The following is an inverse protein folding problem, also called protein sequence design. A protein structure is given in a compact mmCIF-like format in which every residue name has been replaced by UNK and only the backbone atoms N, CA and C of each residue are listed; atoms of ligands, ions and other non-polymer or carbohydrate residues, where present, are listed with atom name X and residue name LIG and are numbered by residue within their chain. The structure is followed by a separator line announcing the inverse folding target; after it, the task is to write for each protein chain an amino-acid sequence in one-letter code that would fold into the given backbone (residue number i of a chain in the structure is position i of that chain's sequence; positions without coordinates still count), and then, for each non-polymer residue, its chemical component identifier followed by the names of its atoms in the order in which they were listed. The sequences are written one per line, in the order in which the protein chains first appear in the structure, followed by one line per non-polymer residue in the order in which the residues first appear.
data_IF_668849806640
#
_entry.id   IF_668849806640
#
_cell.length_a   1.000
_cell.length_b   1.000
_cell.length_c   1.000
_cell.angle_alpha   90.00
_cell.angle_beta   90.00
_cell.angle_gamma   90.00
#
_symmetry.space_group_name_H-M   'P 1'
#
loop_
_entity.id
_entity.type
_entity.pdbx_description
1 polymer ?
#
# COMPACT_ATOMS: atom_id res chain seq x y z
N UNK A 1 -34.34 -34.71 30.61
CA UNK A 1 -34.31 -35.48 32.41
C UNK A 1 -32.74 -36.46 32.40
N UNK A 2 -32.56 -35.45 33.56
CA UNK A 2 -32.65 -36.15 34.74
C UNK A 2 -32.79 -35.32 36.05
N UNK A 3 -33.34 -35.64 37.11
CA UNK A 3 -33.35 -35.43 38.13
C UNK A 3 -32.84 -34.69 39.69
N UNK A 4 -32.29 -33.71 40.18
CA UNK A 4 -31.77 -33.71 41.33
C UNK A 4 -32.20 -32.09 41.65
N UNK A 5 -33.17 -31.58 42.09
CA UNK A 5 -33.58 -30.39 42.06
C UNK A 5 -34.34 -30.09 43.51
N UNK A 6 -34.22 -30.68 44.57
CA UNK A 6 -35.08 -30.54 45.50
C UNK A 6 -34.61 -30.63 47.03
N UNK A 7 -34.30 -29.54 47.68
CA UNK A 7 -33.84 -30.23 48.47
C UNK A 7 -32.91 -28.00 49.48
N UNK A 8 -33.71 -26.80 48.91
CA UNK A 8 -32.99 -25.90 50.03
C UNK A 8 -34.41 -24.63 50.09
N UNK A 9 -35.49 -25.20 50.82
CA UNK A 9 -36.89 -24.52 50.91
C UNK A 9 -36.90 -24.31 52.71
N UNK A 10 -35.83 -24.28 53.42
CA UNK A 10 -35.92 -23.77 54.89
C UNK A 10 -34.77 -22.61 55.50
N UNK A 11 -33.96 -22.11 54.97
CA UNK A 11 -33.21 -20.99 55.66
C UNK A 11 -33.96 -19.49 55.20
N UNK A 12 -35.29 -19.05 54.99
CA UNK A 12 -35.81 -17.79 54.69
C UNK A 12 -36.33 -16.98 55.44
N UNK A 13 -36.59 -17.51 56.90
CA UNK A 13 -37.38 -16.19 57.90
C UNK A 13 -36.83 -15.38 59.05
N UNK A 14 -35.09 -16.09 58.79
CA UNK A 14 -34.08 -15.28 59.70
C UNK A 14 -33.33 -13.91 59.62
N UNK A 15 -33.60 -13.03 58.15
CA UNK A 15 -32.93 -12.30 57.50
C UNK A 15 -33.85 -10.73 58.12
N UNK A 16 -34.85 -11.10 58.23
CA UNK A 16 -35.74 -9.47 58.73
C UNK A 16 -35.50 -8.96 59.71
N UNK A 17 -35.02 -9.55 61.22
CA UNK A 17 -34.61 -9.50 62.16
C UNK A 17 -33.37 -8.71 62.68
N UNK A 18 -32.24 -9.63 61.51
CA UNK A 18 -30.89 -8.70 62.01
C UNK A 18 -30.90 -7.33 61.27
N UNK A 19 -31.50 -6.88 59.81
CA UNK A 19 -31.75 -5.92 59.67
C UNK A 19 -32.30 -4.70 59.92
N UNK A 20 -33.43 -4.98 60.60
CA UNK A 20 -33.84 -4.18 61.40
C UNK A 20 -32.98 -3.86 62.74
N UNK A 21 -32.60 -4.52 63.67
CA UNK A 21 -31.57 -4.19 64.77
C UNK A 21 -30.60 -3.38 64.41
N UNK A 22 -30.13 -3.97 63.21
CA UNK A 22 -28.42 -3.00 62.95
C UNK A 22 -28.95 -1.49 62.28
N UNK A 23 -30.02 -1.20 61.70
CA UNK A 23 -30.76 0.31 61.48
C UNK A 23 -31.16 1.08 62.79
N UNK A 24 -31.79 0.17 63.61
CA UNK A 24 -32.09 0.92 65.01
C UNK A 24 -30.57 1.32 65.38
N UNK A 25 -29.71 0.81 65.89
CA UNK A 25 -28.00 0.79 66.40
C UNK A 25 -27.37 1.75 65.04
N UNK A 26 -27.23 1.94 64.04
CA UNK A 26 -26.80 3.27 63.34
C UNK A 26 -27.82 4.50 63.48
N UNK A 27 -28.68 4.17 63.36
CA UNK A 27 -29.92 5.57 63.47
C UNK A 27 -29.08 6.08 65.49
N UNK A 28 -29.58 5.52 66.38
CA UNK A 28 -28.73 6.01 67.52
C UNK A 28 -27.73 6.02 67.72
N UNK A 29 -26.86 5.95 66.99
CA UNK A 29 -25.11 6.52 66.60
C UNK A 29 -25.34 7.59 66.23
N UNK A 30 -26.18 7.71 64.99
CA UNK A 30 -26.17 8.98 63.99
C UNK A 30 -26.72 10.26 65.12
N UNK A 31 -27.95 9.46 65.98
CA UNK A 31 -28.46 10.86 66.21
C UNK A 31 -28.09 11.64 68.15
N UNK A 32 -27.63 10.46 68.12
CA UNK A 32 -27.13 10.44 70.00
C UNK A 32 -25.69 10.96 69.84
N UNK A 33 -24.66 10.66 68.98
CA UNK A 33 -23.44 10.13 69.30
C UNK A 33 -22.64 11.34 68.16
N UNK A 34 -22.99 11.31 67.05
CA UNK A 34 -22.72 12.56 65.59
C UNK A 34 -22.81 13.99 66.11
N UNK A 35 -24.63 13.79 66.07
CA UNK A 35 -25.40 15.08 66.15
C UNK A 35 -24.60 16.37 67.00
N UNK A 36 -24.33 16.82 68.37
CA UNK A 36 -23.47 17.33 69.13
C UNK A 36 -22.63 17.33 69.20
N UNK A 37 -21.46 17.00 68.65
CA UNK A 37 -20.06 16.78 68.77
C UNK A 37 -19.25 17.16 67.57
N UNK A 38 -19.96 16.68 66.45
CA UNK A 38 -19.21 17.06 65.11
C UNK A 38 -19.54 18.34 64.76
N UNK A 39 -20.68 19.24 65.25
CA UNK A 39 -20.91 20.20 64.76
C UNK A 39 -19.99 21.51 65.07
N UNK A 40 -19.23 21.18 66.65
CA UNK A 40 -18.48 22.43 67.08
C UNK A 40 -17.00 22.09 66.88
N UNK A 41 -16.71 20.79 66.70
CA UNK A 41 -15.50 20.36 66.36
C UNK A 41 -15.35 20.57 64.61
N UNK A 42 -15.98 20.79 63.57
CA UNK A 42 -16.00 21.01 62.33
C UNK A 42 -16.05 22.67 62.26
N UNK A 43 -16.86 23.00 63.51
CA UNK A 43 -16.31 24.94 63.48
C UNK A 43 -14.94 25.02 63.79
N UNK A 44 -14.44 24.49 64.67
CA UNK A 44 -13.36 24.42 65.07
C UNK A 44 -12.01 24.37 64.30
N UNK A 45 -12.60 23.19 63.66
CA UNK A 45 -11.38 22.58 62.35
C UNK A 45 -11.26 23.34 61.08
N UNK A 46 -12.63 24.28 60.25
CA UNK A 46 -13.21 25.04 60.04
C UNK A 46 -12.26 26.54 60.19
N UNK A 47 -11.92 26.93 61.16
CA UNK A 47 -11.69 28.04 61.47
C UNK A 47 -9.80 27.71 61.75
N UNK A 48 -9.47 26.96 62.24
CA UNK A 48 -8.02 26.50 62.21
C UNK A 48 -7.16 26.27 60.50
N UNK A 49 -8.07 25.85 60.30
CA UNK A 49 -8.07 25.59 58.56
C UNK A 49 -8.32 26.85 57.72
N UNK A 50 -8.78 28.02 58.14
CA UNK A 50 -9.06 29.17 57.48
C UNK A 50 -7.55 30.45 58.18
N UNK A 51 -7.45 30.31 59.92
CA UNK A 51 -6.60 30.81 60.17
C UNK A 51 -4.90 30.54 59.32
N UNK A 52 -4.88 29.22 59.34
CA UNK A 52 -3.36 28.41 59.06
C UNK A 52 -2.96 28.79 57.49
N UNK A 53 -4.39 28.60 56.30
CA UNK A 53 -4.64 29.15 55.02
C UNK A 53 -4.21 30.34 54.67
N UNK A 54 -4.64 31.38 55.92
CA UNK A 54 -4.37 32.79 55.57
C UNK A 54 -2.80 33.66 56.19
N UNK A 55 -2.71 32.86 57.21
CA UNK A 55 -1.13 32.79 58.04
C UNK A 55 -0.24 32.50 56.76
N UNK A 56 -0.73 30.64 56.56
CA UNK A 56 0.27 30.33 55.48
C UNK A 56 0.77 31.61 53.92
N UNK A 57 -0.60 32.00 53.54
CA UNK A 57 -0.51 32.99 52.55
C UNK A 57 0.19 34.23 52.83
N UNK A 58 -0.13 34.51 54.14
CA UNK A 58 0.75 35.72 54.26
C UNK A 58 2.57 35.68 54.67
N UNK A 59 2.72 35.02 54.79
CA UNK A 59 4.20 34.15 54.88
C UNK A 59 4.67 33.59 54.10
N UNK A 60 3.92 33.04 53.03
CA UNK A 60 4.74 32.48 51.81
C UNK A 60 4.59 33.50 50.59
N UNK A 61 3.59 34.58 50.68
CA UNK A 61 3.86 36.24 50.16
C UNK A 61 4.86 37.24 50.42
N UNK A 62 4.82 37.07 51.72
CA UNK A 62 6.26 37.76 52.50
C UNK A 62 7.82 37.32 51.77
N UNK A 63 7.93 35.64 52.39
CA UNK A 63 8.68 34.87 51.68
C UNK A 63 8.76 34.87 50.70
N UNK A 64 7.71 34.76 49.68
CA UNK A 64 7.93 34.70 48.41
C UNK A 64 8.46 35.92 47.88
N UNK A 65 8.05 36.92 48.34
CA UNK A 65 8.62 38.54 47.90
C UNK A 65 9.72 38.87 48.11
N UNK A 66 10.32 38.31 49.39
CA UNK A 66 11.78 38.20 50.02
C UNK A 66 12.55 37.66 48.80
N UNK A 67 12.04 36.20 48.98
CA UNK A 67 12.97 35.39 47.96
C UNK A 67 13.04 35.54 46.56
N UNK A 68 11.80 36.04 45.97
CA UNK A 68 11.72 36.83 44.72
C UNK A 68 12.84 37.99 44.08
N UNK A 69 12.76 38.90 45.38
CA UNK A 69 13.38 39.97 45.49
C UNK A 69 15.02 39.37 45.77
N UNK A 70 15.61 38.92 46.53
CA UNK A 70 17.17 37.99 46.70
C UNK A 70 17.26 37.20 46.03
N UNK A 71 16.38 36.23 44.88
CA UNK A 71 16.59 35.62 43.81
C UNK A 71 16.86 36.54 42.09
N UNK A 72 16.33 37.63 41.95
CA UNK A 72 16.33 38.71 40.89
C UNK A 72 17.70 39.19 41.17
N UNK A 73 17.62 39.69 42.57
CA UNK A 73 18.79 40.41 42.57
C UNK A 73 20.45 39.88 42.89
N UNK A 74 20.08 38.56 43.00
CA UNK A 74 21.34 37.37 42.95
C UNK A 74 21.27 36.65 41.19
N UNK A 75 20.24 36.64 40.70
CA UNK A 75 20.00 35.67 39.34
C UNK A 75 20.29 36.97 38.25
N UNK A 76 21.01 38.53 38.63
CA UNK A 76 21.10 39.30 37.17
C UNK A 76 22.39 40.02 37.38
N UNK A 77 23.00 39.09 38.41
CA UNK A 77 24.61 39.52 38.23
C UNK A 77 24.72 37.80 37.50
N UNK A 78 26.01 38.32 36.61
CA UNK A 78 25.95 37.69 35.38
C UNK A 78 26.76 36.94 36.52
N UNK A 79 27.18 35.16 36.68
CA UNK A 79 27.85 34.52 37.35
C UNK A 79 28.92 34.34 36.35
N UNK A 80 30.36 34.73 37.12
CA UNK A 80 31.19 35.01 36.11
C UNK A 80 31.63 33.55 35.57
N UNK A 81 31.35 32.59 36.08
CA UNK A 81 31.47 30.79 36.40
C UNK A 81 30.22 30.39 35.05
N UNK A 82 28.91 30.85 34.69
CA UNK A 82 28.29 30.57 33.89
C UNK A 82 28.80 29.88 32.59
N UNK A 83 29.40 30.85 31.56
CA UNK A 83 30.26 30.32 30.48
C UNK A 83 31.16 29.99 30.72
N UNK A 84 31.99 29.40 32.31
CA UNK A 84 32.87 28.37 32.02
C UNK A 84 32.42 27.25 32.66
N UNK A 85 31.25 27.07 32.98
CA UNK A 85 30.18 25.78 33.32
C UNK A 85 29.78 25.11 32.20
N UNK A 86 29.49 25.94 30.73
CA UNK A 86 29.14 25.54 29.41
C UNK A 86 29.81 25.29 28.54
N UNK A 87 31.19 26.39 28.76
CA UNK A 87 32.10 25.93 28.10
C UNK A 87 32.79 24.46 28.50
N UNK A 88 32.65 24.14 29.99
CA UNK A 88 33.80 22.78 30.28
C UNK A 88 32.38 21.75 29.53
N UNK A 89 31.10 21.72 29.98
CA UNK A 89 29.88 21.33 29.71
C UNK A 89 30.07 20.33 28.06
N UNK A 90 30.17 21.31 27.50
CA UNK A 90 29.69 21.81 25.73
C UNK A 90 31.49 20.57 25.64
N UNK A 91 32.58 20.84 26.45
CA UNK A 91 34.16 20.46 25.74
C UNK A 91 34.11 19.01 26.59
N UNK A 92 33.33 18.79 27.72
CA UNK A 92 33.45 16.77 27.94
C UNK A 92 32.31 15.95 27.47
N UNK A 93 31.64 16.86 27.19
CA UNK A 93 30.23 16.34 27.28
C UNK A 93 29.96 16.10 25.42
N UNK A 94 30.45 16.82 24.42
CA UNK A 94 30.15 17.08 22.85
C UNK A 94 31.78 16.83 22.39
N UNK A 95 32.86 16.91 23.30
CA UNK A 95 34.04 17.04 22.61
C UNK A 95 34.01 18.78 21.69
N UNK A 96 33.33 19.74 22.09
CA UNK A 96 33.32 20.91 21.36
C UNK A 96 33.78 22.21 22.36
N UNK A 97 35.26 22.66 21.96
CA UNK A 97 35.23 23.85 22.62
C UNK A 97 34.99 24.79 22.24
N UNK A 98 34.05 26.20 23.56
CA UNK A 98 33.84 26.99 23.12
C UNK A 98 34.17 28.04 23.57
N UNK A 99 34.70 28.83 22.88
CA UNK A 99 35.37 30.24 23.48
C UNK A 99 34.17 31.07 24.39
N UNK A 100 34.69 31.08 25.53
CA UNK A 100 34.80 31.58 26.83
C UNK A 100 34.84 33.00 27.15
N UNK A 101 35.01 33.99 25.90
CA UNK A 101 34.99 35.15 25.70
C UNK A 101 33.37 35.51 25.38
N UNK A 102 33.58 34.65 24.01
CA UNK A 102 32.50 34.74 23.20
C UNK A 102 31.32 34.74 24.00
N UNK A 103 30.89 33.85 25.00
CA UNK A 103 29.76 33.11 26.03
C UNK A 103 29.52 34.25 26.79
N UNK A 104 30.62 35.13 27.82
CA UNK A 104 30.52 35.94 28.35
C UNK A 104 29.95 37.14 27.77
N UNK A 105 30.16 37.84 26.37
CA UNK A 105 30.16 39.21 25.56
C UNK A 105 28.25 38.97 25.31
N UNK A 106 27.76 37.69 25.36
CA UNK A 106 26.57 37.21 24.73
C UNK A 106 25.49 37.08 25.48
N UNK A 107 25.84 37.44 26.57
CA UNK A 107 25.38 36.55 28.56
C UNK A 107 24.28 37.78 28.28
N UNK A 108 22.77 37.70 27.71
CA UNK A 108 21.48 37.60 27.86
C UNK A 108 20.81 39.20 27.31
N UNK A 109 19.63 39.67 26.47
CA UNK A 109 18.49 38.52 26.39
C UNK A 109 17.94 38.53 25.10
N UNK A 110 19.20 39.09 23.94
CA UNK A 110 18.68 38.27 22.74
C UNK A 110 19.98 37.84 21.90
N UNK A 111 19.91 36.68 22.04
CA UNK A 111 20.57 35.85 21.43
C UNK A 111 20.26 35.78 20.13
N UNK A 112 21.13 36.85 18.74
CA UNK A 112 21.30 36.73 17.60
C UNK A 112 21.11 35.36 16.84
N UNK A 113 20.25 35.70 15.68
CA UNK A 113 20.20 34.12 14.61
C UNK A 113 21.32 33.41 14.57
N UNK A 114 22.38 33.95 14.23
CA UNK A 114 23.69 33.80 14.24
C UNK A 114 24.28 33.48 15.06
N UNK A 115 24.55 33.67 16.88
CA UNK A 115 24.54 32.69 17.76
C UNK A 115 23.65 31.42 17.88
N UNK A 116 22.28 31.57 17.26
CA UNK A 116 21.48 30.32 17.73
C UNK A 116 21.98 29.12 16.37
N UNK A 117 22.51 29.55 15.27
CA UNK A 117 22.87 29.04 14.22
C UNK A 117 24.22 28.27 14.79
N UNK A 118 25.15 28.84 14.59
CA UNK A 118 26.59 28.62 15.67
C UNK A 118 26.55 27.74 16.37
N UNK A 119 25.53 28.05 17.78
CA UNK A 119 25.22 26.75 18.63
C UNK A 119 24.74 25.79 17.72
N UNK A 120 23.89 26.14 17.42
CA UNK A 120 22.99 24.62 16.68
C UNK A 120 23.93 23.76 15.69
N UNK A 121 24.72 24.33 15.07
CA UNK A 121 25.53 23.90 14.32
C UNK A 121 26.80 23.08 15.15
N UNK A 122 27.50 23.72 16.49
CA UNK A 122 28.42 23.50 16.88
C UNK A 122 28.09 22.12 17.49
N UNK A 123 26.35 22.02 18.08
CA UNK A 123 25.75 20.99 19.05
C UNK A 123 25.80 19.92 17.91
N UNK A 124 24.95 20.10 16.92
CA UNK A 124 24.31 19.09 15.99
C UNK A 124 25.33 18.18 15.17
N UNK A 125 26.28 18.65 14.84
CA UNK A 125 27.02 18.57 13.84
C UNK A 125 27.95 17.19 14.62
N UNK A 126 28.66 17.62 15.31
CA UNK A 126 29.41 16.31 16.60
C UNK A 126 28.69 15.30 16.94
N UNK A 127 27.41 15.64 17.51
CA UNK A 127 26.36 14.57 17.81
C UNK A 127 26.08 13.55 16.43
N UNK A 128 25.57 14.65 15.18
CA UNK A 128 25.40 13.23 14.67
C UNK A 128 26.66 12.43 13.86
N UNK A 129 28.19 13.09 14.02
CA UNK A 129 29.19 12.10 14.09
C UNK A 129 29.37 11.15 15.03
N UNK A 130 28.59 11.50 15.67
CA UNK A 130 28.33 10.48 17.57
C UNK A 130 27.43 9.24 16.75
N UNK A 131 26.90 9.72 16.24
CA UNK A 131 25.15 8.63 16.11
C UNK A 131 25.68 8.15 13.99
N UNK A 132 26.04 8.71 13.47
CA UNK A 132 25.95 8.14 12.35
C UNK A 132 27.22 7.56 11.94
N UNK A 133 27.03 5.99 11.29
CA UNK A 133 28.19 5.47 11.06
C UNK A 133 29.04 5.89 10.25
N UNK A 134 30.57 5.75 9.64
CA UNK A 134 31.17 6.07 8.60
C UNK A 134 30.64 5.25 7.66
N UNK A 135 31.26 5.38 6.37
CA UNK A 135 30.95 4.18 4.98
C UNK A 135 31.49 2.73 5.22
N UNK A 136 32.64 2.90 5.70
CA UNK A 136 33.36 1.86 6.27
C UNK A 136 32.68 0.74 7.09
N UNK A 137 32.39 1.47 8.01
CA UNK A 137 31.58 0.47 9.24
C UNK A 137 30.27 -0.15 9.08
N UNK A 138 29.55 0.48 7.88
CA UNK A 138 28.71 0.03 7.52
C UNK A 138 28.55 -0.93 6.93
N UNK A 139 30.02 -0.88 6.11
CA UNK A 139 30.44 -2.29 5.15
C UNK A 139 30.90 -3.42 6.35
N UNK A 140 31.63 -3.28 7.33
CA UNK A 140 32.33 -4.49 7.95
C UNK A 140 30.86 -4.56 8.81
N UNK A 141 30.08 -3.73 10.01
CA UNK A 141 28.86 -4.40 9.98
C UNK A 141 27.69 -3.22 10.15
N UNK A 142 26.90 -3.92 9.27
CA UNK A 142 25.41 -3.38 9.00
C UNK A 142 24.65 -2.88 10.44
N UNK A 143 25.00 -3.23 11.63
CA UNK A 143 24.27 -2.81 12.67
C UNK A 143 25.04 -1.36 13.37
N UNK A 144 26.09 -1.30 12.79
CA UNK A 144 27.37 -0.20 13.31
C UNK A 144 26.42 0.84 13.82
N UNK A 145 25.27 1.19 12.95
CA UNK A 145 24.66 2.62 13.01
C UNK A 145 23.70 3.10 13.97
N UNK A 146 22.92 1.20 14.01
CA UNK A 146 21.99 1.15 15.61
C UNK A 146 23.35 0.81 16.70
N UNK A 147 24.02 0.37 16.33
CA UNK A 147 25.14 -0.11 17.95
C UNK A 147 25.74 1.71 18.56
N UNK A 148 26.00 2.47 17.62
CA UNK A 148 26.26 3.98 17.88
C UNK A 148 25.24 5.01 18.10
N UNK A 149 24.19 4.39 17.73
CA UNK A 149 22.94 5.87 18.91
C UNK A 149 22.44 5.00 19.78
N UNK A 150 22.68 3.53 19.73
CA UNK A 150 22.38 3.13 21.25
C UNK A 150 22.98 3.20 21.65
N UNK A 151 24.70 3.44 21.70
CA UNK A 151 25.48 3.93 22.96
C UNK A 151 25.83 5.21 22.91
N UNK A 152 25.38 6.22 22.08
CA UNK A 152 25.05 7.60 22.18
C UNK A 152 23.93 7.81 23.07
N UNK A 153 22.57 7.50 22.89
CA UNK A 153 21.78 7.34 23.66
C UNK A 153 21.32 6.90 24.98
N UNK A 154 22.41 5.38 25.52
CA UNK A 154 22.54 5.13 27.01
C UNK A 154 23.45 5.56 27.70
N UNK A 155 24.85 6.74 26.86
CA UNK A 155 25.39 7.32 27.05
C UNK A 155 24.84 8.70 28.08
N UNK A 156 24.17 9.37 27.65
CA UNK A 156 22.85 10.50 27.51
C UNK A 156 22.13 10.10 28.72
N UNK A 157 21.50 9.05 28.54
CA UNK A 157 20.69 8.90 29.72
C UNK A 157 21.25 8.55 31.06
N UNK A 158 22.20 7.65 30.78
CA UNK A 158 23.50 7.59 32.32
C UNK A 158 24.38 8.81 32.63
N UNK A 159 24.09 9.98 31.64
CA UNK A 159 24.88 11.22 32.21
C UNK A 159 23.88 11.86 32.91
N UNK A 160 22.45 12.01 32.28
CA UNK A 160 21.02 12.21 33.02
C UNK A 160 20.85 11.82 34.20
N UNK A 161 21.04 10.58 34.44
CA UNK A 161 21.22 9.45 35.92
C UNK A 161 22.01 9.92 36.88
N UNK A 162 23.32 10.67 36.54
CA UNK A 162 24.08 11.02 37.25
C UNK A 162 24.07 12.11 37.63
N UNK A 163 23.96 13.07 36.48
CA UNK A 163 23.57 14.71 37.09
C UNK A 163 22.35 14.98 38.05
N UNK A 164 21.23 14.04 37.81
CA UNK A 164 20.22 14.10 38.73
C UNK A 164 20.71 13.39 40.17
N UNK A 165 21.63 12.23 40.13
CA UNK A 165 22.04 11.86 41.27
C UNK A 165 22.90 12.99 42.39
N UNK A 166 24.17 13.75 41.19
CA UNK A 166 24.65 14.90 42.09
C UNK A 166 23.81 15.99 42.20
N UNK A 167 23.24 16.53 41.47
CA UNK A 167 22.07 17.24 41.24
C UNK A 167 21.29 17.31 43.18
N UNK A 168 20.88 16.26 43.32
CA UNK A 168 19.98 16.29 44.62
C UNK A 168 21.18 16.06 45.76
N UNK A 169 22.33 15.14 45.45
CA UNK A 169 23.35 15.45 46.71
C UNK A 169 24.06 16.68 46.94
N UNK A 170 24.16 17.60 46.11
CA UNK A 170 24.88 19.16 46.34
C UNK A 170 24.11 19.95 46.02
N UNK A 171 22.91 20.04 45.76
CA UNK A 171 22.18 21.89 45.06
C UNK A 171 21.43 21.86 45.82
N UNK A 172 20.95 21.58 46.84
CA UNK A 172 19.94 21.44 48.16
C UNK A 172 19.11 22.18 47.59
N UNK A 173 18.24 21.93 45.79
CA UNK A 173 17.18 21.93 45.55
C UNK A 173 17.31 23.41 44.39
N UNK A 174 18.60 23.71 44.64
CA UNK A 174 18.72 24.74 43.31
C UNK A 174 18.99 24.68 42.06
N UNK A 175 19.30 23.52 41.93
CA UNK A 175 19.81 23.00 40.28
C UNK A 175 18.80 22.21 39.74
N UNK A 176 17.66 22.46 39.80
CA UNK A 176 16.25 21.65 39.64
C UNK A 176 16.40 21.52 37.77
N UNK A 177 16.47 22.84 37.37
CA UNK A 177 16.37 23.11 35.93
C UNK A 177 17.50 22.41 35.00
N UNK A 178 18.78 22.25 35.59
CA UNK A 178 19.70 21.47 34.70
C UNK A 178 19.04 19.87 34.90
N UNK A 179 19.16 19.40 36.06
CA UNK A 179 18.42 18.10 36.22
C UNK A 179 17.61 17.42 35.03
N UNK A 180 17.04 18.30 34.30
CA UNK A 180 16.11 17.79 33.43
C UNK A 180 16.14 18.22 32.01
N UNK A 181 17.58 18.27 31.59
CA UNK A 181 18.26 19.39 30.85
C UNK A 181 18.42 18.20 29.73
N UNK A 182 18.96 16.65 30.03
CA UNK A 182 19.23 15.74 28.80
C UNK A 182 18.18 14.37 28.55
N UNK A 183 17.16 14.82 29.59
CA UNK A 183 15.77 14.16 29.46
C UNK A 183 15.14 15.10 28.29
N UNK A 184 15.06 16.27 28.40
CA UNK A 184 14.51 17.34 27.77
C UNK A 184 15.15 17.41 25.88
N UNK A 185 16.40 17.09 26.25
CA UNK A 185 17.43 16.86 24.95
C UNK A 185 16.82 15.60 24.11
N UNK A 186 16.58 14.66 24.57
CA UNK A 186 16.72 13.32 24.83
C UNK A 186 14.84 13.09 23.82
N UNK A 187 14.03 13.85 24.43
CA UNK A 187 12.99 13.71 23.82
C UNK A 187 12.87 15.13 22.98
N UNK A 188 13.66 16.05 22.69
CA UNK A 188 13.26 16.86 21.62
C UNK A 188 14.20 16.12 20.28
N UNK A 189 15.18 15.90 20.77
CA UNK A 189 15.81 14.83 19.69
C UNK A 189 15.16 13.38 19.33
N UNK A 190 14.18 13.17 19.77
CA UNK A 190 13.23 11.83 19.35
C UNK A 190 14.14 10.93 19.68
N UNK A 191 15.01 10.98 20.49
CA UNK A 191 15.86 9.56 20.39
C UNK A 191 15.16 8.09 21.04
N UNK A 192 13.88 8.42 21.86
CA UNK A 192 13.05 7.24 22.02
C UNK A 192 12.36 7.02 21.12
N UNK A 193 11.95 7.76 20.12
CA UNK A 193 11.36 7.38 18.99
C UNK A 193 12.17 6.70 18.02
N UNK A 194 13.25 7.42 17.54
CA UNK A 194 13.95 6.83 16.91
C UNK A 194 14.76 5.38 17.37
N UNK A 195 15.21 5.44 18.90
CA UNK A 195 15.15 3.90 19.05
C UNK A 195 14.22 3.02 18.81
N UNK A 196 12.99 2.53 19.13
CA UNK A 196 11.88 2.04 18.49
C UNK A 196 11.97 1.65 17.14
N UNK A 197 12.37 2.98 16.50
CA UNK A 197 12.44 2.48 14.94
C UNK A 197 13.31 1.59 14.35
N UNK A 198 14.95 2.34 15.06
CA UNK A 198 16.06 1.41 15.00
C UNK A 198 15.97 -0.27 14.68
N UNK A 199 15.13 -0.45 16.61
CA UNK A 199 15.14 -1.93 16.88
C UNK A 199 13.96 -2.66 16.26
N UNK A 200 13.41 -1.57 15.53
CA UNK A 200 11.98 -2.54 15.67
C UNK A 200 11.70 -3.47 14.35
N UNK A 201 12.83 -3.56 13.19
CA UNK A 201 13.15 -4.74 12.78
C UNK A 201 14.14 -5.87 13.26
N UNK A 202 15.08 -5.19 13.61
CA UNK A 202 15.88 -6.23 14.43
C UNK A 202 14.48 -7.34 15.96
N UNK A 203 13.92 -6.61 16.50
CA UNK A 203 12.95 -6.93 17.43
C UNK A 203 11.94 -8.14 16.21
N UNK A 204 11.38 -7.54 15.51
CA UNK A 204 10.56 -7.67 14.58
C UNK A 204 11.12 -9.10 13.89
N UNK A 205 12.29 -9.38 13.70
CA UNK A 205 12.99 -10.71 12.47
C UNK A 205 13.41 -11.65 14.18
N UNK A 206 13.87 -11.05 15.34
CA UNK A 206 14.37 -11.77 16.20
C UNK A 206 13.02 -12.37 17.19
N UNK A 207 12.13 -12.01 17.38
CA UNK A 207 11.23 -12.12 18.31
C UNK A 207 9.75 -12.25 18.03
N UNK A 208 9.62 -11.25 16.85
CA UNK A 208 7.85 -10.85 16.80
C UNK A 208 7.31 -12.56 15.92
N UNK A 209 8.21 -12.06 14.53
CA UNK A 209 7.83 -13.66 13.58
C UNK A 209 8.39 -14.50 13.91
N UNK A 210 9.07 -15.32 14.69
CA UNK A 210 9.42 -16.88 15.32
C UNK A 210 8.26 -17.08 15.97
N UNK A 211 7.76 -15.91 16.47
CA UNK A 211 6.14 -16.04 17.55
C UNK A 211 5.40 -16.29 16.60
N UNK A 212 5.01 -15.20 15.83
CA UNK A 212 3.83 -15.64 14.90
C UNK A 212 4.05 -17.04 14.02
N UNK A 213 5.39 -17.19 13.41
CA UNK A 213 5.11 -18.58 13.03
C UNK A 213 5.04 -19.71 13.77
N UNK A 214 5.19 -19.68 15.14
CA UNK A 214 5.02 -20.52 16.69
C UNK A 214 3.20 -20.32 16.17
N UNK A 215 2.52 -19.32 16.56
CA UNK A 215 1.22 -19.09 16.58
C UNK A 215 0.93 -20.07 15.16
N UNK A 216 0.78 -19.31 14.61
CA UNK A 216 0.62 -20.03 12.76
C UNK A 216 0.37 -21.33 13.07
N UNK A 217 1.25 -22.14 13.14
CA UNK A 217 1.45 -23.09 13.41
C UNK A 217 0.58 -23.81 14.23
N UNK A 218 0.62 -23.80 15.14
CA UNK A 218 -0.22 -24.09 16.56
C UNK A 218 -1.90 -23.66 15.84
N UNK A 219 -2.61 -22.45 15.78
CA UNK A 219 -3.46 -22.05 15.65
C UNK A 219 -4.38 -21.81 14.44
N UNK A 220 -3.43 -21.72 12.70
CA UNK A 220 -3.71 -21.73 11.74
C UNK A 220 -4.36 -21.00 11.18
N UNK A 221 -4.39 -19.92 11.76
CA UNK A 221 -5.36 -18.78 11.68
C UNK A 221 -5.53 -18.16 10.29
N UNK A 222 -4.65 -18.65 9.31
CA UNK A 222 -5.16 -18.12 7.53
C UNK A 222 -6.03 -19.36 7.09
N UNK A 223 -7.17 -18.39 7.00
CA UNK A 223 -8.25 -19.13 5.92
C UNK A 223 -7.92 -18.86 4.51
N UNK A 224 -8.75 -19.57 3.84
CA UNK A 224 -8.74 -19.52 2.39
C UNK A 224 -9.44 -17.93 2.16
N UNK A 225 -9.55 -17.05 1.16
CA UNK A 225 -10.21 -16.09 0.74
C UNK A 225 -11.37 -16.40 0.08
N UNK A 226 -12.39 -15.43 -0.13
CA UNK A 226 -13.41 -16.50 -0.77
C UNK A 226 -13.03 -16.61 -2.04
N UNK A 227 -12.55 -15.75 -2.78
CA UNK A 227 -12.38 -16.08 -4.12
C UNK A 227 -11.63 -17.58 -4.12
N UNK A 228 -10.61 -18.10 -3.32
CA UNK A 228 -9.80 -19.25 -3.08
C UNK A 228 -11.07 -20.14 -2.57
N UNK A 229 -12.34 -20.09 -1.75
CA UNK A 229 -13.29 -20.68 -1.79
C UNK A 229 -14.02 -21.27 -2.93
N UNK A 230 -14.05 -20.24 -3.62
CA UNK A 230 -14.67 -20.33 -4.44
C UNK A 230 -14.25 -21.16 -5.80
N UNK A 231 -13.09 -20.69 -6.28
CA UNK A 231 -12.15 -21.25 -7.08
C UNK A 231 -12.51 -23.31 -6.32
N UNK A 232 -12.18 -23.49 -5.23
CA UNK A 232 -11.66 -24.93 -4.47
C UNK A 232 -12.78 -25.41 -4.63
N UNK A 233 -14.35 -24.90 -4.88
CA UNK A 233 -16.12 -25.56 -4.79
C UNK A 233 -15.75 -25.57 -6.68
N UNK A 234 -15.77 -24.89 -6.91
CA UNK A 234 -15.70 -24.70 -8.92
C UNK A 234 -14.77 -25.92 -9.43
N UNK A 235 -13.53 -26.47 -8.71
CA UNK A 235 -12.42 -27.13 -8.69
C UNK A 235 -13.17 -28.50 -8.41
N UNK A 236 -14.18 -28.56 -7.35
CA UNK A 236 -14.59 -29.55 -7.00
C UNK A 236 -13.90 -30.76 -5.93
N UNK A 237 -12.71 -29.32 -5.24
CA UNK A 237 -11.84 -29.81 -4.12
C UNK A 237 -12.65 -30.44 -2.77
N UNK A 238 -13.91 -29.29 -2.91
CA UNK A 238 -14.50 -28.81 -1.29
C UNK A 238 -15.72 -29.71 -1.84
N UNK A 239 -16.66 -29.79 -1.02
CA UNK A 239 -18.28 -30.38 -0.94
C UNK A 239 -18.90 -28.76 -1.00
N UNK A 240 -20.40 -28.98 -1.39
CA UNK A 240 -21.09 -27.69 -1.31
C UNK A 240 -21.51 -27.70 0.10
N UNK A 241 -21.42 -28.30 1.64
CA UNK A 241 -21.39 -27.61 2.68
C UNK A 241 -20.25 -27.61 3.24
N UNK A 242 -18.78 -27.60 2.48
CA UNK A 242 -17.72 -27.26 3.41
C UNK A 242 -17.49 -25.71 2.41
N UNK A 243 -18.15 -25.53 1.11
CA UNK A 243 -18.44 -24.28 0.73
C UNK A 243 -18.85 -23.00 1.59
N UNK A 244 -20.27 -23.58 2.01
CA UNK A 244 -20.99 -23.01 2.48
C UNK A 244 -20.44 -22.51 3.37
N UNK A 245 -20.00 -23.68 4.64
CA UNK A 245 -19.37 -23.06 5.72
C UNK A 245 -18.59 -22.12 5.90
N UNK A 246 -17.00 -22.13 5.48
CA UNK A 246 -16.23 -21.34 5.08
C UNK A 246 -16.50 -20.09 4.40
N UNK A 247 -17.60 -20.24 3.42
CA UNK A 247 -17.98 -18.26 3.00
C UNK A 247 -19.03 -18.08 4.55
N UNK A 248 -19.69 -18.67 5.04
CA UNK A 248 -20.16 -17.94 6.20
C UNK A 248 -19.22 -17.82 7.33
N UNK A 249 -18.08 -18.59 7.34
CA UNK A 249 -17.19 -17.82 8.02
C UNK A 249 -16.43 -17.23 7.70
N UNK A 250 -16.41 -16.40 6.79
CA UNK A 250 -16.06 -15.08 6.20
C UNK A 250 -16.97 -14.21 6.34
N UNK A 251 -18.20 -14.50 6.69
CA UNK A 251 -19.50 -13.45 6.64
C UNK A 251 -20.18 -13.24 5.34
N UNK A 252 -20.06 -13.96 4.60
CA UNK A 252 -20.72 -13.75 3.36
C UNK A 252 -22.06 -14.88 3.91
N UNK A 253 -23.42 -14.32 3.33
CA UNK A 253 -24.95 -14.79 2.93
C UNK A 253 -25.21 -15.64 2.10
N UNK A 254 -25.84 -16.75 2.21
CA UNK A 254 -26.68 -17.52 0.77
C UNK A 254 -26.59 -16.87 -1.06
N UNK A 255 -27.08 -15.62 -0.48
CA UNK A 255 -27.06 -15.16 -1.65
C UNK A 255 -25.94 -14.52 -2.48
N UNK A 256 -25.17 -14.20 -1.84
CA UNK A 256 -23.50 -13.71 -2.03
C UNK A 256 -23.02 -14.66 -2.12
N UNK A 257 -23.13 -15.67 -1.49
CA UNK A 257 -22.25 -17.38 -1.89
C UNK A 257 -22.83 -17.65 -3.64
N UNK A 258 -24.37 -17.20 -3.95
CA UNK A 258 -24.79 -17.62 -4.80
C UNK A 258 -24.06 -16.68 -6.49
N UNK A 259 -23.81 -15.43 -6.09
CA UNK A 259 -23.92 -14.40 -6.19
C UNK A 259 -21.96 -14.48 -6.91
N UNK A 260 -21.48 -14.49 -5.91
CA UNK A 260 -19.70 -14.90 -6.25
C UNK A 260 -19.50 -16.13 -6.88
N UNK A 261 -20.14 -17.18 -6.70
CA UNK A 261 -19.71 -18.07 -7.81
C UNK A 261 -20.14 -17.96 -8.84
N UNK A 262 -21.44 -16.95 -9.52
CA UNK A 262 -21.91 -17.08 -10.53
C UNK A 262 -20.77 -16.25 -11.47
N UNK A 263 -20.38 -15.28 -10.68
CA UNK A 263 -19.39 -14.22 -11.23
C UNK A 263 -17.79 -14.82 -11.38
N UNK A 264 -17.71 -16.31 -10.88
CA UNK A 264 -16.76 -17.13 -11.39
C UNK A 264 -16.82 -17.65 -12.45
N UNK A 265 -17.98 -18.23 -13.13
CA UNK A 265 -18.26 -18.83 -13.73
C UNK A 265 -17.66 -18.83 -15.36
N UNK A 266 -17.09 -19.85 -15.89
CA UNK A 266 -16.29 -19.61 -16.94
C UNK A 266 -17.25 -19.55 -18.33
N UNK A 267 -17.45 -17.73 -18.75
CA UNK A 267 -18.16 -17.74 -19.75
C UNK A 267 -17.79 -18.40 -21.12
N UNK A 268 -18.37 -18.80 -21.63
CA UNK A 268 -18.16 -19.50 -23.09
C UNK A 268 -17.66 -18.70 -23.54
N UNK A 269 -16.51 -18.45 -24.81
CA UNK A 269 -16.04 -18.23 -25.62
C UNK A 269 -17.02 -17.75 -27.04
N UNK A 270 -16.92 -16.27 -27.85
CA UNK A 270 -18.06 -15.98 -29.03
C UNK A 270 -17.45 -17.34 -29.92
N UNK A 271 -16.31 -17.67 -30.28
CA UNK A 271 -16.09 -18.83 -30.90
C UNK A 271 -16.52 -20.11 -30.32
N UNK A 272 -16.69 -20.54 -29.11
CA UNK A 272 -17.63 -20.96 -28.37
C UNK A 272 -18.82 -21.41 -28.85
N UNK A 273 -19.52 -20.56 -28.23
CA UNK A 273 -20.88 -20.23 -28.69
C UNK A 273 -21.65 -20.19 -30.40
N UNK A 274 -20.89 -20.08 -31.36
CA UNK A 274 -20.53 -20.31 -32.74
C UNK A 274 -21.10 -21.91 -32.81
N UNK A 275 -19.95 -22.80 -32.44
CA UNK A 275 -19.55 -23.69 -32.46
C UNK A 275 -20.83 -24.83 -31.55
N UNK A 276 -21.15 -24.07 -30.98
CA UNK A 276 -22.29 -24.88 -30.18
C UNK A 276 -23.87 -24.71 -31.16
N UNK A 277 -24.02 -23.27 -31.41
CA UNK A 277 -25.37 -22.89 -32.12
C UNK A 277 -25.07 -23.43 -33.22
N UNK A 278 -24.00 -23.51 -34.51
CA UNK A 278 -23.79 -24.46 -35.61
C UNK A 278 -24.13 -25.68 -35.02
N UNK A 279 -24.15 -26.85 -33.94
CA UNK A 279 -24.36 -27.96 -33.87
C UNK A 279 -25.76 -28.38 -33.41
N UNK A 280 -26.51 -27.12 -33.05
CA UNK A 280 -27.51 -27.30 -32.78
C UNK A 280 -27.90 -27.77 -31.62
N UNK A 281 -26.73 -27.34 -30.35
CA UNK A 281 -26.82 -27.97 -29.37
C UNK A 281 -27.66 -26.81 -28.68
N UNK A 282 -27.54 -25.49 -28.99
CA UNK A 282 -27.86 -24.43 -27.96
C UNK A 282 -28.70 -23.38 -29.22
N UNK A 283 -30.24 -23.14 -28.81
CA UNK A 283 -30.35 -22.36 -29.65
C UNK A 283 -30.20 -20.68 -29.61
N UNK A 284 -30.85 -19.84 -30.35
CA UNK A 284 -30.40 -18.18 -29.97
C UNK A 284 -31.29 -17.71 -28.78
N UNK A 285 -31.97 -18.02 -28.01
CA UNK A 285 -32.20 -17.63 -27.31
C UNK A 285 -31.39 -17.94 -25.74
N UNK A 286 -30.49 -19.11 -25.67
CA UNK A 286 -29.85 -19.30 -25.30
C UNK A 286 -27.91 -18.70 -25.30
N UNK A 287 -27.97 -18.13 -26.37
CA UNK A 287 -26.73 -17.15 -26.81
C UNK A 287 -27.07 -15.93 -26.34
N UNK A 288 -28.54 -15.73 -26.42
CA UNK A 288 -29.14 -14.15 -26.16
C UNK A 288 -28.51 -14.35 -24.40
N UNK A 289 -28.76 -15.18 -23.77
CA UNK A 289 -29.14 -15.35 -22.27
C UNK A 289 -27.37 -15.24 -21.54
N UNK A 290 -26.58 -16.12 -22.17
CA UNK A 290 -24.62 -16.12 -22.13
C UNK A 290 -24.79 -14.32 -22.50
N UNK A 291 -25.02 -13.82 -23.65
CA UNK A 291 -24.34 -12.44 -23.50
C UNK A 291 -25.28 -11.56 -22.88
N UNK A 292 -26.46 -11.72 -21.93
CA UNK A 292 -26.81 -10.85 -21.01
C UNK A 292 -25.99 -10.69 -19.64
N UNK A 293 -25.22 -12.34 -19.59
CA UNK A 293 -24.36 -12.50 -18.30
C UNK A 293 -23.20 -11.56 -18.68
N UNK A 294 -22.74 -11.85 -19.73
CA UNK A 294 -21.27 -10.83 -19.69
C UNK A 294 -21.72 -9.48 -19.69
N UNK A 295 -22.91 -8.88 -19.78
CA UNK A 295 -23.55 -7.60 -19.01
C UNK A 295 -23.50 -6.86 -20.36
N UNK A 296 -24.18 -7.78 -22.06
CA UNK A 296 -24.69 -6.95 -22.77
C UNK A 296 -25.80 -6.39 -22.60
N UNK A 297 -26.49 -5.17 -23.05
CA UNK A 297 -27.63 -4.97 -22.89
C UNK A 297 -29.11 -6.19 -23.52
N UNK A 298 -30.09 -6.19 -23.47
CA UNK A 298 -30.92 -7.23 -24.18
C UNK A 298 -30.86 -6.34 -25.41
N UNK A 299 -31.28 -5.53 -25.87
CA UNK A 299 -31.03 -5.57 -27.34
C UNK A 299 -29.95 -5.75 -28.37
N UNK A 300 -28.44 -5.33 -27.38
CA UNK A 300 -27.40 -5.46 -28.19
C UNK A 300 -27.24 -7.36 -28.17
N UNK A 301 -27.82 -8.60 -27.33
CA UNK A 301 -27.33 -9.37 -26.86
C UNK A 301 -28.00 -10.24 -28.05
N UNK A 302 -29.25 -9.55 -28.41
CA UNK A 302 -30.08 -9.72 -29.53
C UNK A 302 -29.80 -9.74 -30.73
N UNK A 303 -28.76 -8.70 -30.73
CA UNK A 303 -28.11 -8.24 -32.41
C UNK A 303 -26.98 -9.36 -32.52
N UNK A 304 -26.19 -9.57 -31.36
CA UNK A 304 -24.99 -10.32 -31.29
C UNK A 304 -25.67 -12.15 -31.71
N UNK A 305 -26.60 -12.41 -30.95
CA UNK A 305 -26.99 -13.35 -31.22
C UNK A 305 -27.31 -13.84 -32.53
N UNK A 306 -28.11 -12.92 -33.74
CA UNK A 306 -28.02 -13.18 -34.89
C UNK A 306 -26.97 -13.29 -35.75
N UNK A 307 -25.88 -12.06 -35.45
CA UNK A 307 -24.74 -12.11 -36.17
C UNK A 307 -23.73 -13.40 -36.12
N UNK A 308 -24.03 -13.90 -35.02
CA UNK A 308 -22.92 -15.28 -34.98
C UNK A 308 -23.67 -16.21 -35.37
N UNK A 309 -25.29 -16.25 -35.09
CA UNK A 309 -25.71 -17.35 -36.28
C UNK A 309 -25.57 -17.12 -37.68
N UNK A 310 -25.61 -15.99 -38.25
CA UNK A 310 -25.43 -15.79 -39.30
C UNK A 310 -23.88 -15.64 -40.27
N UNK A 311 -23.00 -15.71 -39.23
CA UNK A 311 -21.19 -15.96 -39.37
C UNK A 311 -20.78 -16.61 -40.61
N UNK A 312 -21.26 -17.66 -40.15
CA UNK A 312 -21.47 -19.10 -41.06
C UNK A 312 -21.64 -18.93 -42.67
N UNK A 313 -22.90 -18.57 -42.60
CA UNK A 313 -23.08 -17.86 -43.90
C UNK A 313 -22.66 -16.55 -44.64
N UNK A 314 -21.76 -15.58 -43.84
CA UNK A 314 -20.86 -14.28 -44.65
C UNK A 314 -19.64 -15.25 -45.25
N UNK A 315 -19.06 -16.15 -43.95
CA UNK A 315 -17.95 -17.00 -44.56
C UNK A 315 -18.24 -17.55 -45.71
N UNK A 316 -18.89 -18.43 -45.81
CA UNK A 316 -19.43 -19.25 -47.02
C UNK A 316 -19.58 -18.18 -48.32
N UNK A 317 -20.22 -16.68 -47.79
CA UNK A 317 -20.84 -16.00 -48.76
C UNK A 317 -19.22 -15.27 -49.49
N UNK A 318 -18.32 -14.85 -48.79
CA UNK A 318 -17.32 -14.33 -49.03
C UNK A 318 -16.39 -15.36 -50.02
N UNK A 319 -16.26 -16.45 -49.11
CA UNK A 319 -15.36 -17.70 -50.43
C UNK A 319 -16.46 -17.41 -51.57
N UNK A 320 -17.41 -17.21 -51.48
CA UNK A 320 -17.85 -17.67 -53.12
C UNK A 320 -17.62 -16.49 -53.74
N UNK A 321 -17.81 -15.45 -53.84
CA UNK A 321 -16.89 -13.77 -53.67
C UNK A 321 -15.74 -14.07 -54.37
N UNK A 322 -15.18 -14.61 -53.84
CA UNK A 322 -13.34 -14.68 -53.69
C UNK A 322 -13.07 -15.35 -54.80
N UNK A 323 -13.80 -16.65 -54.68
CA UNK A 323 -13.74 -17.78 -56.07
C UNK A 323 -14.18 -16.89 -57.71
N UNK A 324 -15.42 -16.23 -57.47
CA UNK A 324 -15.46 -15.44 -58.38
C UNK A 324 -15.06 -14.62 -59.08
N UNK A 325 -14.28 -13.51 -58.08
CA UNK A 325 -13.50 -12.54 -58.16
C UNK A 325 -12.07 -13.34 -59.25
N UNK A 326 -11.74 -14.37 -58.25
CA UNK A 326 -11.00 -15.44 -59.15
C UNK A 326 -10.85 -16.06 -60.71
N UNK A 327 -12.22 -16.42 -60.67
CA UNK A 327 -13.36 -16.47 -62.05
C UNK A 327 -12.66 -15.05 -63.42
N UNK A 328 -13.66 -14.51 -62.49
CA UNK A 328 -13.48 -13.14 -63.27
C UNK A 328 -12.28 -12.74 -63.66
N UNK A 329 -11.24 -12.71 -62.95
CA UNK A 329 -9.66 -12.10 -63.47
C UNK A 329 -8.77 -13.03 -64.51
N UNK A 330 -9.36 -14.28 -64.51
CA UNK A 330 -9.91 -16.01 -65.45
C UNK A 330 -10.00 -15.39 -66.86
N UNK A 331 -11.58 -14.13 -66.97
CA UNK A 331 -11.92 -14.37 -67.90
C UNK A 331 -12.95 -15.67 -68.01
N UNK A 332 -13.25 -16.72 -67.12
CA UNK A 332 -14.54 -17.38 -67.34
C UNK A 332 -15.73 -16.75 -66.66
N UNK A 333 -15.91 -15.86 -66.19
CA UNK A 333 -17.14 -14.82 -66.06
C UNK A 333 -17.15 -13.67 -66.31
N UNK A 334 -18.23 -13.51 -66.90
CA UNK A 334 -18.27 -11.62 -67.48
C UNK A 334 -18.43 -11.02 -65.98
N UNK A 335 -18.24 -9.54 -66.26
CA UNK A 335 -17.99 -8.48 -65.62
C UNK A 335 -20.21 -8.58 -65.13
N UNK A 336 -20.72 -8.66 -65.75
CA UNK A 336 -21.73 -8.59 -65.26
C UNK A 336 -22.61 -10.40 -64.44
N UNK A 337 -21.59 -10.85 -64.84
CA UNK A 337 -21.90 -11.84 -63.76
C UNK A 337 -21.27 -11.81 -62.10
N UNK A 338 -19.71 -10.99 -62.17
CA UNK A 338 -19.20 -11.04 -61.35
C UNK A 338 -20.28 -9.80 -60.01
N UNK A 339 -20.70 -9.00 -61.00
CA UNK A 339 -21.37 -8.02 -60.29
C UNK A 339 -23.06 -8.65 -59.41
N UNK A 340 -23.30 -9.57 -60.26
CA UNK A 340 -24.82 -10.14 -59.26
C UNK A 340 -24.05 -11.03 -58.36
N UNK A 341 -22.94 -11.81 -58.21
CA UNK A 341 -22.54 -12.09 -57.12
C UNK A 341 -22.10 -11.52 -55.68
N UNK A 342 -21.63 -10.01 -56.20
CA UNK A 342 -21.42 -9.30 -55.55
C UNK A 342 -22.65 -8.51 -55.07
N UNK A 343 -23.50 -8.11 -55.79
CA UNK A 343 -25.00 -7.95 -55.28
C UNK A 343 -25.40 -8.76 -54.11
N UNK A 344 -25.19 -9.91 -54.71
CA UNK A 344 -25.60 -11.39 -53.65
C UNK A 344 -25.61 -11.46 -52.24
N UNK A 345 -23.92 -11.01 -52.31
CA UNK A 345 -23.26 -10.79 -51.27
C UNK A 345 -23.83 -9.51 -50.18
N UNK A 346 -24.16 -8.29 -51.07
CA UNK A 346 -24.51 -7.36 -50.10
C UNK A 346 -23.63 -6.19 -50.01
N UNK A 347 -22.52 -6.34 -51.09
CA UNK A 347 -21.42 -5.25 -51.19
C UNK A 347 -22.10 -3.75 -51.84
N UNK A 348 -21.48 -3.18 -50.80
CA UNK A 348 -22.12 -1.56 -51.36
C UNK A 348 -21.46 -1.78 -52.95
N UNK A 349 -22.56 -0.77 -53.02
CA UNK A 349 -22.05 0.40 -54.51
C UNK A 349 -20.64 0.64 -54.71
N UNK A 350 -20.14 1.70 -53.81
CA UNK A 350 -18.88 1.69 -53.66
C UNK A 350 -17.79 0.75 -53.49
N UNK A 351 -18.21 -0.15 -52.46
CA UNK A 351 -16.97 -0.99 -52.79
C UNK A 351 -17.09 -2.17 -54.16
N UNK A 352 -17.87 -2.06 -54.31
CA UNK A 352 -17.90 -2.94 -55.60
C UNK A 352 -17.28 -1.87 -56.87
N UNK A 353 -17.50 -0.56 -57.17
CA UNK A 353 -16.64 0.38 -57.81
C UNK A 353 -15.26 0.29 -57.26
N UNK A 354 -14.79 0.12 -56.52
CA UNK A 354 -13.60 -0.35 -55.64
C UNK A 354 -12.98 -1.55 -56.04
N UNK A 355 -13.39 -2.17 -56.15
CA UNK A 355 -13.20 -3.53 -56.65
C UNK A 355 -12.59 -4.05 -58.05
N UNK A 356 -13.57 -3.17 -58.41
CA UNK A 356 -13.55 -2.99 -60.11
C UNK A 356 -12.26 -2.45 -60.22
N UNK A 357 -12.22 -1.24 -60.01
CA UNK A 357 -11.29 -0.13 -60.13
C UNK A 357 -9.76 -0.98 -59.84
N UNK A 358 -9.70 -1.78 -58.36
CA UNK A 358 -8.52 -2.56 -58.09
C UNK A 358 -8.75 -3.49 -59.48
N UNK A 359 -9.27 -4.06 -59.57
CA UNK A 359 -9.03 -5.23 -60.71
C UNK A 359 -8.80 -5.09 -61.83
N UNK A 360 -9.11 -3.34 -62.35
CA UNK A 360 -8.69 -3.11 -63.92
C UNK A 360 -7.32 -1.88 -63.62
N UNK A 361 -6.40 -2.06 -62.41
CA UNK A 361 -5.30 -1.18 -61.75
C UNK A 361 -4.74 -2.70 -61.84
N UNK A 362 -4.62 -3.84 -61.54
CA UNK A 362 -3.79 -5.33 -61.43
C UNK A 362 -4.05 -6.14 -62.89
N UNK A 363 -4.66 -5.68 -63.94
CA UNK A 363 -4.81 -5.78 -65.26
C UNK A 363 -3.71 -4.71 -65.81
N UNK A 364 -4.13 -3.85 -65.70
CA UNK A 364 -3.39 -3.06 -66.44
C UNK A 364 -1.48 -2.60 -66.21
N UNK A 365 -1.24 -3.72 -64.28
CA UNK A 365 0.48 -4.10 -64.42
C UNK A 365 -0.13 -5.12 -65.31
N UNK A 366 0.71 -5.26 -66.56
CA UNK A 366 1.04 -5.80 -67.33
C UNK A 366 1.69 -7.39 -66.59
N UNK A 367 1.70 -8.34 -66.44
CA UNK A 367 1.85 -9.71 -66.07
C UNK A 367 3.37 -9.62 -66.63
N UNK A 368 4.23 -8.81 -66.49
CA UNK A 368 5.71 -8.92 -66.57
C UNK A 368 6.63 -10.49 -66.63
N UNK A 369 6.87 -11.20 -67.21
CA UNK A 369 7.39 -12.48 -66.93
C UNK A 369 8.26 -12.39 -65.55
N UNK A 370 7.61 -13.73 -65.06
CA UNK A 370 8.66 -13.51 -63.76
C UNK A 370 10.44 -13.94 -64.13
N UNK A 371 11.15 -13.60 -63.67
CA UNK A 371 12.96 -13.55 -63.63
C UNK A 371 12.93 -15.41 -64.38
N UNK A 372 12.08 -16.52 -63.37
CA UNK A 372 12.02 -17.65 -63.89
C UNK A 372 11.68 -17.72 -65.16
N UNK A 373 10.50 -16.98 -65.43
CA UNK A 373 9.85 -17.50 -66.84
C UNK A 373 10.60 -16.82 -67.89
N UNK A 374 10.68 -15.40 -67.95
CA UNK A 374 12.35 -15.08 -68.45
C UNK A 374 13.37 -15.70 -68.39
N UNK A 375 13.77 -15.96 -68.09
CA UNK A 375 15.13 -17.47 -68.55
C UNK A 375 14.52 -18.81 -69.38
N UNK A 376 13.22 -19.25 -68.55
CA UNK A 376 12.78 -20.45 -69.36
C UNK A 376 12.57 -20.36 -70.63
N UNK A 377 11.80 -19.03 -71.15
CA UNK A 377 11.40 -18.15 -72.43
C UNK A 377 13.22 -18.36 -73.09
N UNK A 378 14.03 -17.70 -72.72
CA UNK A 378 15.12 -17.79 -73.29
C UNK A 378 15.84 -19.15 -73.77
N UNK A 379 16.23 -20.22 -72.64
CA UNK A 379 16.54 -21.06 -72.93
C UNK A 379 15.63 -22.07 -74.06
N UNK A 380 14.16 -22.02 -74.19
CA UNK A 380 13.35 -22.41 -75.35
C UNK A 380 13.76 -21.67 -76.96
N UNK A 381 14.64 -20.89 -76.54
CA UNK A 381 14.50 -20.13 -78.07
C UNK A 381 13.85 -18.71 -77.98
N UNK A 382 12.54 -18.91 -77.01
CA UNK A 382 11.64 -17.97 -77.63
C UNK A 382 11.56 -16.88 -77.29
N UNK A 383 13.20 -16.46 -76.60
CA UNK A 383 13.55 -15.11 -76.36
C UNK A 383 15.34 -14.71 -76.45
N UNK A 384 15.37 -13.51 -77.28
CA UNK A 384 16.75 -12.97 -77.90
C UNK A 384 17.77 -13.27 -76.40
N UNK A 385 18.88 -13.39 -75.93
CA UNK A 385 19.50 -12.90 -75.12
C UNK A 385 19.60 -12.00 -75.08
N UNK A 386 19.99 -10.61 -75.55
CA UNK A 386 19.66 -9.37 -75.46
C UNK A 386 18.39 -8.84 -74.60
N UNK A 387 17.13 -9.63 -75.45
CA UNK A 387 16.43 -8.71 -74.98
C UNK A 387 15.64 -9.66 -73.62
N UNK A 388 16.25 -11.25 -73.21
CA UNK A 388 16.06 -11.45 -72.07
C UNK A 388 17.10 -10.51 -71.19
N UNK A 389 18.10 -10.17 -71.18
CA UNK A 389 18.72 -8.99 -70.18
C UNK A 389 17.99 -8.03 -69.94
N UNK A 390 17.39 -7.37 -70.77
CA UNK A 390 16.87 -5.76 -70.88
C UNK A 390 15.38 -6.40 -70.00
N UNK A 391 14.98 -7.04 -70.16
CA UNK A 391 14.17 -7.50 -69.65
C UNK A 391 13.87 -7.70 -67.73
N UNK A 392 15.12 -8.35 -67.38
CA UNK A 392 15.70 -8.93 -66.47
C UNK A 392 15.76 -7.37 -65.71
N UNK A 393 16.48 -6.70 -66.24
CA UNK A 393 17.04 -4.97 -65.86
C UNK A 393 15.66 -4.36 -65.40
N UNK A 394 14.45 -4.44 -66.70
CA UNK A 394 13.59 -3.79 -66.47
C UNK A 394 13.10 -4.12 -65.12
N UNK A 395 12.88 -5.03 -64.40
CA UNK A 395 12.75 -5.76 -63.49
C UNK A 395 13.40 -5.00 -62.61
N UNK A 396 14.69 -4.80 -62.35
CA UNK A 396 15.54 -4.36 -61.55
C UNK A 396 16.74 -5.11 -60.95
N UNK A 397 17.09 -6.13 -62.03
CA UNK A 397 18.71 -6.72 -61.65
C UNK A 397 19.79 -6.04 -62.30
N UNK A 398 20.49 -5.66 -61.57
CA UNK A 398 22.28 -5.20 -62.53
C UNK A 398 22.30 -5.67 -63.38
N UNK A 399 22.93 -5.34 -64.22
CA UNK A 399 23.38 -5.79 -65.69
C UNK A 399 24.14 -7.12 -65.98
N UNK A 400 24.77 -7.30 -64.56
CA UNK A 400 25.91 -7.98 -64.25
C UNK A 400 24.90 -9.29 -63.76
N UNK A 401 24.33 -9.19 -62.69
CA UNK A 401 23.33 -9.55 -62.28
C UNK A 401 22.40 -10.48 -63.36
N UNK A 402 21.55 -9.64 -64.43
CA UNK A 402 21.15 -10.21 -65.47
C UNK A 402 21.82 -11.02 -66.53
N UNK A 403 23.03 -10.72 -66.51
CA UNK A 403 23.74 -11.79 -67.39
C UNK A 403 24.02 -12.53 -66.85
N UNK A 404 24.50 -12.77 -65.64
CA UNK A 404 24.93 -13.85 -64.82
C UNK A 404 23.67 -15.12 -64.69
N UNK A 405 22.90 -14.51 -64.42
CA UNK A 405 21.40 -15.15 -64.23
C UNK A 405 21.22 -16.10 -65.29
N UNK A 406 21.23 -15.33 -66.82
CA UNK A 406 20.76 -15.82 -67.80
C UNK A 406 21.75 -17.06 -68.26
N UNK A 407 23.29 -16.78 -68.03
CA UNK A 407 24.47 -18.04 -68.38
C UNK A 407 24.26 -18.65 -67.55
N UNK A 408 23.53 -18.74 -66.23
CA UNK A 408 23.38 -19.97 -65.38
C UNK A 408 22.29 -21.03 -66.16
N UNK A 409 21.80 -20.40 -66.66
CA UNK A 409 21.32 -21.38 -67.77
C UNK A 409 20.90 -21.69 -68.43
N UNK A 410 22.43 -21.53 -69.43
CA UNK A 410 22.84 -22.05 -70.67
C UNK A 410 23.35 -23.43 -70.41
N UNK A 411 24.14 -23.41 -69.07
CA UNK A 411 24.38 -24.93 -68.87
C UNK A 411 23.03 -25.82 -68.37
#
# INVERSE_FOLDING_TARGET
MPPELGRLAGLARGRGFLASVVRAILNFISDVVAGPLLKPFMAITTRISLWVQTSSARFTWVAAKHLTLAIFTNLTKPLPDFADFVAAFMSQVLGVSIDREYLRQQALPRWSRDVATRLGEAILKPMLGMILPTQKELKENPLAGIERFFSVNLKMQMSSWFLDLFGEIYSLGKIRALRNLPHNISWSLGLGWLSWLALGTPFRIAFVQPAEDYFNWIYRPARLTAAQVVDAYRKRLISKRTFQTLMAQLGYNDDFMYILYSLEEKEFTDSVLRRLLALDWIDLEDVEEELKRRGYTEKRAKLLARLLRDERKFDLIDKIVEEAIKRFQEGVIREEELERYLKAARWSEEERRLLFALIELKKRERRQLTPAQIASAYKQGLLPRALAKERLIELGFTEEDAELYISLKEK
#
